data_IF_792471511018
#
_entry.id   IF_792471511018
#
_cell.length_a   1.000
_cell.length_b   1.000
_cell.length_c   1.000
_cell.angle_alpha   90.00
_cell.angle_beta   90.00
_cell.angle_gamma   90.00
#
_symmetry.space_group_name_H-M   'P 1'
#
loop_
_entity.id
_entity.type
_entity.pdbx_description
1 polymer ?
#
# COMPACT_ATOMS: atom_id res chain seq x y z
N UNK A 1 -45.33 14.97 41.23
CA UNK A 1 -44.33 14.41 41.58
C UNK A 1 -43.71 13.26 40.32
N UNK A 2 -42.99 14.02 39.60
CA UNK A 2 -42.88 13.53 38.19
C UNK A 2 -41.97 12.09 38.42
N UNK A 3 -42.30 11.01 37.89
CA UNK A 3 -41.24 10.14 36.96
C UNK A 3 -41.51 9.31 35.92
N UNK A 4 -41.18 9.68 34.61
CA UNK A 4 -41.63 8.73 33.66
C UNK A 4 -40.92 7.51 33.60
N UNK A 5 -41.27 6.17 33.23
CA UNK A 5 -40.50 5.07 33.29
C UNK A 5 -39.61 5.26 31.99
N UNK A 6 -38.16 5.00 32.46
CA UNK A 6 -37.13 4.59 31.39
C UNK A 6 -37.68 3.93 29.86
N UNK A 7 -37.25 4.32 28.62
CA UNK A 7 -37.20 2.80 27.77
C UNK A 7 -36.12 2.44 28.01
N UNK A 8 -36.15 1.04 28.00
CA UNK A 8 -34.85 0.26 27.84
C UNK A 8 -34.58 0.60 26.41
N UNK A 9 -32.91 0.51 26.32
CA UNK A 9 -32.26 0.67 25.45
C UNK A 9 -31.94 -0.87 24.88
N UNK A 10 -33.00 -1.04 23.75
CA UNK A 10 -32.65 -2.76 23.44
C UNK A 10 -31.15 -2.97 23.05
N UNK A 11 -29.89 -3.34 23.96
CA UNK A 11 -28.76 -3.64 23.41
C UNK A 11 -29.02 -4.38 22.08
N UNK A 12 -28.28 -3.43 21.03
CA UNK A 12 -28.51 -4.49 19.37
C UNK A 12 -27.71 -5.35 19.84
N UNK A 13 -27.52 -6.25 20.60
CA UNK A 13 -26.58 -7.65 20.30
C UNK A 13 -26.76 -8.06 18.71
N UNK A 14 -25.33 -8.29 18.10
CA UNK A 14 -25.30 -8.63 16.99
C UNK A 14 -25.76 -9.97 16.87
N UNK A 15 -25.90 -10.30 16.20
CA UNK A 15 -25.96 -12.02 15.79
C UNK A 15 -25.03 -12.75 15.90
N UNK A 16 -24.84 -14.04 16.63
CA UNK A 16 -23.87 -15.01 16.92
C UNK A 16 -22.81 -14.99 15.35
N UNK A 17 -21.58 -15.10 15.77
CA UNK A 17 -21.09 -15.41 14.40
C UNK A 17 -21.27 -16.95 13.90
N UNK A 18 -21.36 -17.20 12.81
CA UNK A 18 -21.75 -18.67 12.37
C UNK A 18 -20.36 -19.41 12.56
N UNK A 19 -20.48 -20.53 13.08
CA UNK A 19 -19.30 -21.73 12.84
C UNK A 19 -18.35 -21.37 11.67
N UNK A 20 -17.03 -21.45 11.71
CA UNK A 20 -16.39 -21.58 10.45
C UNK A 20 -16.59 -23.10 9.63
N UNK A 21 -16.43 -22.78 8.16
CA UNK A 21 -16.86 -24.15 7.49
C UNK A 21 -15.77 -25.46 8.30
N UNK A 22 -15.99 -26.40 7.76
CA UNK A 22 -15.32 -27.61 8.09
C UNK A 22 -13.89 -28.32 7.05
N UNK A 23 -12.93 -28.63 7.61
CA UNK A 23 -11.91 -29.22 6.59
C UNK A 23 -12.78 -29.29 5.12
N UNK A 24 -14.00 -30.94 5.73
CA UNK A 24 -14.43 -31.25 4.31
C UNK A 24 -14.86 -30.54 3.34
N UNK A 25 -15.79 -29.21 3.78
CA UNK A 25 -16.00 -28.24 2.74
C UNK A 25 -15.11 -27.76 2.03
N UNK A 26 -13.95 -27.24 2.95
CA UNK A 26 -13.22 -26.24 2.18
C UNK A 26 -12.91 -27.26 0.74
N UNK A 27 -12.02 -28.22 0.91
CA UNK A 27 -11.71 -29.46 0.16
C UNK A 27 -13.01 -29.33 -1.15
N UNK A 28 -14.23 -30.09 -0.82
CA UNK A 28 -14.96 -29.78 -1.76
C UNK A 28 -14.90 -28.36 -2.57
N UNK A 29 -15.18 -27.22 -1.81
CA UNK A 29 -14.98 -25.75 -2.96
C UNK A 29 -13.51 -25.65 -3.69
N UNK A 30 -12.54 -26.14 -3.11
CA UNK A 30 -11.48 -26.04 -3.89
C UNK A 30 -11.30 -27.14 -4.69
N UNK A 31 -12.17 -28.17 -4.60
CA UNK A 31 -11.96 -29.30 -5.87
C UNK A 31 -12.68 -28.85 -6.94
N UNK A 32 -13.77 -28.06 -6.52
CA UNK A 32 -14.84 -28.09 -7.30
C UNK A 32 -14.56 -26.41 -8.14
N UNK A 33 -13.57 -25.90 -7.47
CA UNK A 33 -12.88 -24.37 -8.41
C UNK A 33 -12.68 -24.80 -9.54
N UNK A 34 -12.93 -23.48 -10.58
CA UNK A 34 -12.64 -23.78 -11.89
C UNK A 34 -10.74 -23.09 -12.10
N UNK A 35 -10.18 -23.70 -13.23
CA UNK A 35 -8.91 -23.65 -13.01
C UNK A 35 -7.98 -22.20 -13.20
N UNK A 36 -9.19 -21.11 -13.38
CA UNK A 36 -9.26 -19.98 -13.63
C UNK A 36 -9.48 -19.07 -12.51
N UNK A 37 -9.91 -20.08 -11.61
CA UNK A 37 -10.31 -19.11 -9.89
C UNK A 37 -8.89 -18.57 -9.01
N UNK A 38 -8.86 -17.39 -8.45
CA UNK A 38 -7.84 -16.73 -8.04
C UNK A 38 -6.95 -17.68 -7.21
N UNK A 39 -7.93 -18.50 -6.43
CA UNK A 39 -7.03 -19.70 -5.57
C UNK A 39 -5.49 -20.19 -6.26
N UNK A 40 -6.19 -20.57 -6.92
CA UNK A 40 -5.30 -21.49 -8.66
C UNK A 40 -4.54 -20.37 -9.41
N UNK A 41 -4.61 -19.14 -9.67
CA UNK A 41 -4.45 -18.35 -10.76
C UNK A 41 -3.37 -17.45 -10.14
N UNK A 42 -3.18 -17.02 -8.44
CA UNK A 42 -2.70 -16.42 -7.74
C UNK A 42 -0.83 -16.91 -7.78
N UNK A 43 -1.00 -18.00 -7.41
CA UNK A 43 0.10 -19.07 -7.90
C UNK A 43 0.95 -18.91 -8.92
N UNK A 44 -0.12 -19.42 -10.21
CA UNK A 44 0.37 -19.58 -11.29
C UNK A 44 1.13 -17.88 -11.98
N UNK A 45 0.40 -16.89 -11.97
CA UNK A 45 0.61 -15.66 -12.26
C UNK A 45 2.46 -15.69 -11.23
N UNK A 46 2.26 -16.11 -10.36
CA UNK A 46 3.77 -15.91 -9.59
C UNK A 46 4.87 -17.25 -10.43
N UNK A 47 4.47 -18.14 -10.64
CA UNK A 47 5.39 -19.01 -11.14
C UNK A 47 5.82 -18.57 -12.60
N UNK A 48 5.15 -18.37 -13.58
CA UNK A 48 5.34 -17.30 -14.42
C UNK A 48 5.96 -16.18 -14.35
N UNK A 49 6.73 -15.82 -13.32
CA UNK A 49 7.73 -14.80 -13.63
C UNK A 49 6.74 -13.43 -13.91
N UNK A 50 5.17 -13.40 -14.00
CA UNK A 50 4.53 -12.33 -13.96
C UNK A 50 4.42 -11.40 -12.51
N UNK A 51 4.94 -10.51 -12.17
CA UNK A 51 4.79 -9.66 -11.33
C UNK A 51 3.62 -9.19 -11.10
N UNK A 52 2.74 -9.21 -10.21
CA UNK A 52 1.74 -8.61 -9.80
C UNK A 52 1.81 -7.14 -9.89
N UNK A 53 1.19 -7.44 -11.39
CA UNK A 53 1.08 -5.74 -11.55
C UNK A 53 -0.72 -6.19 -11.89
N UNK A 54 -1.40 -5.39 -10.80
CA UNK A 54 -2.55 -5.51 -10.19
C UNK A 54 -3.02 -4.29 -11.50
N UNK A 55 -3.76 -4.97 -12.30
CA UNK A 55 -4.15 -4.32 -13.96
C UNK A 55 -4.91 -2.78 -13.15
N UNK A 56 -4.56 -2.11 -12.96
CA UNK A 56 -5.19 -0.73 -12.89
C UNK A 56 -5.30 -0.40 -14.41
N UNK A 57 -6.21 -0.56 -14.88
CA UNK A 57 -6.80 -0.62 -16.41
C UNK A 57 -8.00 0.71 -16.41
N UNK A 58 -7.10 2.15 -15.92
CA UNK A 58 -7.70 3.32 -15.39
C UNK A 58 -6.71 4.43 -15.69
N UNK A 59 -5.34 4.23 -15.89
CA UNK A 59 -4.95 5.34 -15.94
C UNK A 59 -3.78 6.07 -16.52
N UNK A 60 -4.43 6.10 -17.68
CA UNK A 60 -4.22 6.66 -18.71
C UNK A 60 -2.89 8.30 -18.72
N UNK A 61 -1.68 8.15 -18.41
CA UNK A 61 -1.01 9.27 -18.92
C UNK A 61 0.41 8.67 -19.11
N UNK A 62 1.09 9.48 -20.23
CA UNK A 62 1.36 10.27 -21.06
C UNK A 62 1.31 10.30 -22.50
N UNK A 63 0.86 10.74 -23.50
CA UNK A 63 1.28 11.15 -24.69
C UNK A 63 2.68 11.45 -24.89
N UNK A 64 2.97 11.36 -26.20
CA UNK A 64 4.28 11.84 -26.97
C UNK A 64 5.01 11.40 -27.84
N UNK A 65 4.55 11.12 -29.23
CA UNK A 65 5.35 11.15 -30.70
C UNK A 65 6.76 10.70 -30.24
N UNK A 66 6.99 9.33 -30.72
CA UNK A 66 7.84 8.96 -31.98
C UNK A 66 8.00 7.57 -32.55
N UNK A 67 8.23 7.35 -33.44
CA UNK A 67 8.07 5.87 -34.00
C UNK A 67 9.71 5.07 -34.52
N UNK A 68 10.69 5.59 -34.17
CA UNK A 68 12.17 5.24 -34.27
C UNK A 68 13.38 5.31 -33.22
N UNK A 69 13.59 5.13 -32.06
CA UNK A 69 14.81 5.02 -31.63
C UNK A 69 14.43 3.95 -30.43
N UNK A 70 15.71 2.83 -30.80
CA UNK A 70 15.87 1.74 -30.59
C UNK A 70 16.51 2.04 -28.59
N UNK A 71 15.55 1.08 -27.86
CA UNK A 71 16.43 0.43 -26.47
C UNK A 71 15.99 -1.17 -26.35
N UNK A 72 16.65 -1.68 -27.46
CA UNK A 72 17.14 -2.94 -26.82
C UNK A 72 18.77 -2.71 -25.88
N UNK A 73 18.68 -3.77 -25.15
CA UNK A 73 19.40 -4.13 -24.17
C UNK A 73 19.78 -3.24 -22.50
N UNK A 74 18.92 -4.25 -21.57
CA UNK A 74 19.88 -4.31 -20.29
C UNK A 74 19.50 -5.37 -20.05
N UNK A 75 19.78 -6.84 -20.42
CA UNK A 75 20.23 -7.71 -19.65
C UNK A 75 19.71 -8.44 -18.26
N UNK A 76 18.49 -9.44 -18.98
CA UNK A 76 18.29 -10.52 -17.75
C UNK A 76 17.63 -11.63 -18.50
N UNK A 77 18.16 -11.98 -19.24
CA UNK A 77 18.01 -13.36 -20.20
C UNK A 77 19.24 -13.41 -20.67
N UNK A 78 19.64 -15.04 -20.15
CA UNK A 78 20.00 -16.35 -20.10
C UNK A 78 20.36 -17.02 -19.15
N UNK A 79 19.71 -17.90 -18.69
CA UNK A 79 20.08 -19.44 -18.77
C UNK A 79 18.80 -20.36 -18.63
N UNK A 80 19.03 -21.14 -19.72
CA UNK A 80 17.90 -21.95 -20.06
C UNK A 80 17.79 -23.18 -19.05
N UNK A 81 17.01 -23.26 -17.85
CA UNK A 81 16.49 -24.52 -17.49
C UNK A 81 15.35 -25.07 -17.63
N UNK A 82 14.76 -25.99 -18.34
CA UNK A 82 13.74 -26.54 -19.02
C UNK A 82 12.97 -27.05 -17.63
N UNK A 83 11.90 -26.22 -16.81
CA UNK A 83 11.26 -26.49 -16.21
C UNK A 83 10.30 -27.23 -16.95
N UNK A 84 10.15 -28.87 -16.74
CA UNK A 84 8.62 -29.47 -17.18
C UNK A 84 7.90 -29.01 -15.94
N UNK A 85 6.69 -28.69 -15.93
CA UNK A 85 5.61 -28.75 -15.31
C UNK A 85 5.35 -30.04 -14.32
N UNK A 86 5.54 -30.06 -12.85
CA UNK A 86 5.55 -31.04 -12.06
C UNK A 86 4.05 -31.01 -11.46
N UNK A 87 3.34 -32.36 -11.48
CA UNK A 87 2.14 -32.32 -10.93
C UNK A 87 2.47 -31.83 -9.42
N UNK A 88 1.42 -31.37 -8.75
CA UNK A 88 1.14 -31.17 -7.56
C UNK A 88 1.64 -32.17 -6.55
N UNK A 89 1.46 -33.29 -6.75
CA UNK A 89 2.13 -34.55 -6.29
C UNK A 89 3.94 -34.22 -5.99
N UNK A 90 4.70 -33.38 -6.75
CA UNK A 90 5.83 -33.33 -6.68
C UNK A 90 6.74 -31.57 -6.33
N UNK A 91 5.80 -30.91 -5.94
CA UNK A 91 6.65 -29.42 -5.45
C UNK A 91 6.94 -30.20 -4.14
N UNK A 92 8.67 -29.58 -4.40
CA UNK A 92 9.38 -29.74 -3.10
C UNK A 92 9.13 -28.68 -1.99
N UNK A 93 9.42 -29.37 -0.76
CA UNK A 93 9.27 -28.74 0.66
C UNK A 93 10.54 -27.02 0.19
N UNK A 94 11.56 -27.01 -0.78
CA UNK A 94 12.62 -26.08 -0.88
C UNK A 94 11.66 -25.01 -2.07
N UNK A 95 10.81 -25.72 -2.66
CA UNK A 95 10.17 -24.37 -3.76
C UNK A 95 8.96 -23.61 -3.25
N UNK A 96 8.72 -24.22 -2.11
CA UNK A 96 7.93 -23.10 -0.89
C UNK A 96 8.43 -22.34 -0.19
N UNK A 97 9.96 -22.82 0.43
CA UNK A 97 10.39 -22.12 1.21
C UNK A 97 10.86 -20.89 0.13
N UNK A 98 11.37 -21.36 -0.97
CA UNK A 98 11.96 -19.90 -1.73
C UNK A 98 10.59 -18.70 -1.51
N UNK A 99 9.40 -19.04 -2.02
CA UNK A 99 8.75 -18.14 -1.78
C UNK A 99 8.25 -17.66 -0.53
N UNK A 100 8.25 -18.28 0.63
CA UNK A 100 8.47 -17.57 1.86
C UNK A 100 9.47 -16.10 2.44
N UNK A 101 10.67 -17.01 1.55
CA UNK A 101 11.39 -15.87 1.92
C UNK A 101 11.52 -14.83 0.54
N UNK A 102 10.92 -14.84 -0.68
CA UNK A 102 10.83 -13.64 -1.19
C UNK A 102 9.60 -12.71 -0.69
N UNK A 103 8.99 -13.24 0.02
CA UNK A 103 7.76 -12.62 0.70
C UNK A 103 8.22 -11.92 2.13
N UNK A 104 9.20 -12.80 2.71
CA UNK A 104 10.17 -12.02 3.93
C UNK A 104 10.81 -10.43 3.27
N UNK A 105 11.59 -10.94 2.21
CA UNK A 105 12.29 -10.13 2.41
C UNK A 105 12.01 -8.91 1.61
N UNK A 106 10.47 -8.89 0.74
CA UNK A 106 9.47 -7.71 0.14
C UNK A 106 8.99 -7.45 1.84
N UNK A 107 8.86 -7.59 2.14
CA UNK A 107 8.27 -7.40 4.18
C UNK A 107 9.19 -5.99 4.53
N UNK A 108 10.78 -6.64 5.00
CA UNK A 108 11.58 -6.22 4.94
C UNK A 108 11.60 -4.68 4.18
N UNK A 109 11.77 -4.64 2.95
CA UNK A 109 11.97 -3.35 2.48
C UNK A 109 10.79 -2.98 2.31
N UNK A 110 9.60 -3.07 2.67
CA UNK A 110 8.65 -2.09 2.66
C UNK A 110 8.65 -1.05 4.49
N UNK A 111 9.42 -2.69 5.47
CA UNK A 111 9.45 -1.73 6.56
C UNK A 111 10.34 -0.23 6.96
N UNK A 112 11.30 -0.86 5.86
CA UNK A 112 12.35 0.38 5.75
C UNK A 112 11.83 1.55 5.24
N UNK A 113 11.35 1.38 3.93
CA UNK A 113 10.70 2.20 2.89
C UNK A 113 9.66 3.29 4.50
N UNK A 114 8.85 2.25 4.65
CA UNK A 114 7.58 3.14 5.28
C UNK A 114 8.74 4.35 6.80
N UNK A 115 9.96 3.45 7.18
CA UNK A 115 10.37 4.29 8.24
C UNK A 115 10.82 5.80 7.52
N UNK A 116 11.52 4.99 6.48
CA UNK A 116 12.40 6.36 5.96
C UNK A 116 11.30 7.35 5.84
N UNK A 117 9.76 6.92 5.15
CA UNK A 117 8.70 7.91 4.73
C UNK A 117 8.14 9.00 6.13
N UNK A 118 8.30 7.93 7.17
CA UNK A 118 7.77 8.53 8.40
C UNK A 118 8.76 9.67 8.81
N UNK A 119 10.20 9.55 8.35
CA UNK A 119 11.20 10.04 8.81
C UNK A 119 10.95 11.26 7.99
N UNK A 120 10.77 11.39 6.66
CA UNK A 120 10.49 12.38 6.25
C UNK A 120 9.89 13.09 6.65
N UNK A 121 8.49 12.79 6.65
CA UNK A 121 7.22 13.26 6.61
C UNK A 121 7.29 14.19 8.22
N UNK A 122 7.92 13.68 9.35
CA UNK A 122 8.10 14.19 10.33
C UNK A 122 9.70 15.64 10.03
N UNK A 123 10.17 15.45 9.59
CA UNK A 123 11.29 16.38 9.23
C UNK A 123 10.87 17.57 8.44
N UNK A 124 9.56 17.19 7.43
CA UNK A 124 8.83 18.27 6.68
C UNK A 124 7.85 18.77 7.52
N UNK A 125 7.14 18.00 8.35
CA UNK A 125 6.40 19.03 9.35
C UNK A 125 7.06 19.90 9.98
N UNK A 126 8.66 19.62 10.68
CA UNK A 126 8.93 20.47 11.53
C UNK A 126 9.33 21.99 10.77
N UNK A 127 10.14 21.73 9.21
CA UNK A 127 10.35 22.96 8.56
C UNK A 127 8.81 23.50 8.29
N UNK A 128 7.96 23.49 8.33
CA UNK A 128 6.59 24.30 7.90
C UNK A 128 6.30 25.32 9.34
N UNK A 129 6.47 24.02 10.41
CA UNK A 129 6.31 25.08 11.86
C UNK A 129 7.50 25.87 11.79
N UNK A 130 8.97 26.03 11.98
CA UNK A 130 9.77 26.72 11.46
C UNK A 130 9.63 28.20 10.91
N UNK A 131 9.03 27.55 9.54
CA UNK A 131 8.75 28.52 8.62
C UNK A 131 7.56 29.30 8.87
N UNK A 132 6.90 28.93 9.53
CA UNK A 132 5.84 29.59 10.41
C UNK A 132 5.76 30.88 11.34
N UNK A 133 6.66 30.14 12.27
CA UNK A 133 7.21 30.72 13.07
C UNK A 133 8.27 32.10 12.74
N UNK A 134 9.17 31.58 11.86
CA UNK A 134 9.53 33.10 11.43
C UNK A 134 8.57 33.96 10.46
N UNK A 135 7.57 33.32 9.75
CA UNK A 135 7.00 34.50 8.83
C UNK A 135 5.91 34.66 10.03
N UNK A 136 5.95 34.82 11.22
CA UNK A 136 4.89 35.33 12.40
C UNK A 136 5.96 36.58 12.86
N UNK A 137 7.34 35.95 13.15
CA UNK A 137 8.43 37.01 13.99
C UNK A 137 8.70 38.02 12.62
N UNK A 138 8.51 37.98 11.28
CA UNK A 138 8.65 38.75 10.69
C UNK A 138 7.51 39.63 10.28
N UNK A 139 6.54 38.97 10.04
CA UNK A 139 4.96 39.94 10.38
C UNK A 139 5.00 40.70 11.26
N UNK A 140 5.33 40.50 12.71
CA UNK A 140 5.41 41.35 13.94
C UNK A 140 6.60 42.74 13.94
N UNK A 141 7.78 41.94 13.32
CA UNK A 141 8.64 43.24 12.89
C UNK A 141 8.14 43.84 11.64
N UNK A 142 7.67 43.92 10.55
CA UNK A 142 6.96 44.41 9.74
C UNK A 142 6.03 45.50 10.60
N UNK A 143 5.03 45.04 10.98
CA UNK A 143 3.89 45.95 12.02
C UNK A 143 4.39 46.75 12.89
N UNK A 144 5.80 46.55 13.55
CA UNK A 144 6.20 47.48 14.52
C UNK A 144 6.99 48.29 13.49
N UNK A 145 7.86 48.47 12.54
CA UNK A 145 8.31 49.42 11.77
C UNK A 145 7.31 50.14 11.33
N UNK A 146 6.29 49.36 11.02
CA UNK A 146 5.18 50.62 10.22
C UNK A 146 4.16 51.47 11.50
N UNK A 147 4.20 50.52 12.79
CA UNK A 147 4.14 51.91 13.71
C UNK A 147 5.13 53.01 13.94
N UNK A 148 6.13 52.40 13.95
CA UNK A 148 7.52 53.67 13.80
C UNK A 148 6.87 54.84 13.22
N UNK A 149 7.30 54.33 12.14
CA UNK A 149 6.83 55.31 10.51
C UNK A 149 5.71 56.15 10.69
N UNK A 150 4.40 55.39 11.12
CA UNK A 150 3.35 56.28 11.51
C UNK A 150 3.44 57.78 12.64
N UNK A 151 4.20 57.05 13.67
CA UNK A 151 4.12 57.95 14.87
C UNK A 151 5.28 59.23 14.85
N UNK A 152 6.07 58.88 13.37
CA UNK A 152 7.45 59.60 12.86
C UNK A 152 6.61 60.73 12.01
N UNK A 153 5.48 60.55 10.67
CA UNK A 153 4.77 61.61 10.21
C UNK A 153 4.29 62.19 11.06
N UNK A 154 3.25 61.72 12.33
CA UNK A 154 2.79 62.94 12.92
C UNK A 154 3.57 64.08 13.94
N UNK A 155 4.51 64.38 13.62
CA UNK A 155 5.71 64.99 14.56
C UNK A 155 6.05 65.99 13.06
#
# INVERSE_FOLDING_TARGET
MNAMLGRGKKKVTLPTRPEPPTMAEILEDVNNAPEDDVAFTYFRRRDQGRNISFNIQGLATTTSTDPEKHGIMSNSFEEQSSRQVKKPSQISELDLQDDVDGCYEQARTYLELNTRLEKSKTELKQKCEDLEVMGSELTNSIQELKKQTEHSETL
#
